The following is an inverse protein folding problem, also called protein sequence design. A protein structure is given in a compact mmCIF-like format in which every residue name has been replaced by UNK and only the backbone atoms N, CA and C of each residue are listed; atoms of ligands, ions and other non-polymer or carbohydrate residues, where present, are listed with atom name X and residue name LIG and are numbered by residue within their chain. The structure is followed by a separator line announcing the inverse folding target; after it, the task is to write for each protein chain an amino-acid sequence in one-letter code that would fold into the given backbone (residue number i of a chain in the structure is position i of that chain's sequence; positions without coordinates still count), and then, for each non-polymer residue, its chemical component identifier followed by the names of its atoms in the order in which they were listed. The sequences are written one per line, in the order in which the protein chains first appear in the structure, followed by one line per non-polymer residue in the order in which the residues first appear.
data_IF_014190136878
#
_entry.id   IF_014190136878
#
_cell.length_a   1.000
_cell.length_b   1.000
_cell.length_c   1.000
_cell.angle_alpha   90.00
_cell.angle_beta   90.00
_cell.angle_gamma   90.00
#
_symmetry.space_group_name_H-M   'P 1'
#
loop_
_entity.id
_entity.type
_entity.pdbx_description
1 polymer ?
#
# COMPACT_ATOMS: atom_id res chain seq x y z
N UNK A 1 2.23 4.21 1.46
CA UNK A 1 1.63 2.97 1.19
C UNK A 1 2.41 1.92 0.20
N UNK A 2 2.55 1.71 -0.60
CA UNK A 2 3.19 1.14 -1.77
C UNK A 2 3.40 0.81 -2.77
N UNK A 3 4.07 0.38 -4.34
CA UNK A 3 4.39 1.28 -5.04
C UNK A 3 4.78 -0.24 -5.70
N UNK A 4 5.06 -0.72 -7.24
CA UNK A 4 4.96 -1.80 -8.65
C UNK A 4 5.54 -0.69 -9.55
N UNK A 5 6.56 -1.31 -10.36
CA UNK A 5 7.19 -0.46 -11.86
C UNK A 5 6.82 -2.41 -12.58
N UNK A 6 7.16 -1.01 -14.09
CA UNK A 6 7.49 -2.31 -15.07
C UNK A 6 9.22 -2.46 -15.01
N UNK A 7 9.37 -3.99 -15.38
CA UNK A 7 10.57 -4.13 -15.45
C UNK A 7 11.94 -2.97 -16.43
N UNK A 8 11.42 -2.19 -17.03
CA UNK A 8 11.98 -0.96 -17.77
C UNK A 8 12.15 0.13 -17.18
N UNK A 9 11.28 0.21 -16.12
CA UNK A 9 11.03 1.73 -15.28
C UNK A 9 12.72 1.87 -15.29
N UNK A 10 12.54 2.97 -15.17
CA UNK A 10 13.72 3.85 -14.80
C UNK A 10 14.04 4.65 -13.88
N UNK A 11 14.66 5.09 -12.67
CA UNK A 11 14.34 5.75 -11.79
C UNK A 11 15.85 7.16 -11.78
N UNK A 12 15.36 8.53 -11.29
CA UNK A 12 16.25 9.29 -10.97
C UNK A 12 15.68 10.38 -10.02
N UNK A 13 17.01 10.84 -9.37
CA UNK A 13 17.01 12.35 -8.34
C UNK A 13 17.51 13.53 -9.40
N UNK A 14 16.94 13.95 -10.06
CA UNK A 14 17.92 14.88 -11.05
C UNK A 14 18.24 16.45 -11.10
N UNK A 15 17.76 16.66 -9.56
CA UNK A 15 17.96 17.99 -9.26
C UNK A 15 18.90 18.71 -9.67
N UNK A 16 20.17 18.18 -9.01
CA UNK A 16 21.34 18.80 -8.96
C UNK A 16 21.39 18.78 -10.21
N UNK A 17 21.16 18.21 -11.32
CA UNK A 17 22.03 18.58 -12.75
C UNK A 17 21.39 19.76 -12.80
N UNK A 18 20.78 20.51 -12.15
CA UNK A 18 19.79 22.02 -12.96
C UNK A 18 20.31 23.12 -11.40
N UNK A 19 21.05 22.67 -10.99
CA UNK A 19 21.63 23.53 -9.73
C UNK A 19 20.30 23.44 -8.29
N UNK A 20 19.47 22.33 -8.54
CA UNK A 20 19.00 22.64 -7.07
C UNK A 20 18.93 21.11 -5.97
N UNK A 21 18.46 21.08 -5.34
CA UNK A 21 18.66 19.70 -3.74
C UNK A 21 17.10 19.81 -4.40
N UNK A 22 16.69 18.17 -4.22
CA UNK A 22 15.60 17.54 -3.88
C UNK A 22 14.66 17.67 -2.58
N UNK A 23 14.94 19.02 -1.95
CA UNK A 23 14.73 19.07 -1.00
C UNK A 23 12.97 18.60 -0.50
N UNK A 24 11.82 18.94 -0.85
CA UNK A 24 10.67 18.70 -0.75
C UNK A 24 10.35 16.89 -0.53
N UNK A 25 10.99 16.55 -1.44
CA UNK A 25 10.76 14.67 -1.57
C UNK A 25 11.71 14.34 -0.46
N UNK A 26 13.06 14.61 -0.24
CA UNK A 26 14.21 14.08 -0.06
C UNK A 26 13.61 13.33 1.40
N UNK A 27 12.55 13.72 2.66
CA UNK A 27 12.11 13.05 3.45
C UNK A 27 11.28 11.95 3.27
N UNK A 28 10.59 11.78 2.18
CA UNK A 28 10.17 10.71 1.65
C UNK A 28 11.10 9.39 1.25
N UNK A 29 12.00 9.77 -0.02
CA UNK A 29 13.01 8.89 -0.27
C UNK A 29 13.86 8.45 0.89
N UNK A 30 14.22 9.07 1.53
CA UNK A 30 15.28 8.99 2.87
C UNK A 30 14.64 7.73 3.73
N UNK A 31 12.94 8.22 4.16
CA UNK A 31 12.04 7.06 4.77
C UNK A 31 11.99 5.51 3.93
N UNK A 32 12.02 5.73 2.74
CA UNK A 32 12.00 4.82 1.60
C UNK A 32 13.01 3.74 1.08
N UNK A 33 13.96 4.55 1.23
CA UNK A 33 15.74 4.05 1.05
C UNK A 33 16.94 3.99 1.97
N UNK A 34 16.33 5.10 2.75
CA UNK A 34 17.32 4.90 3.97
C UNK A 34 18.53 5.80 3.17
N UNK A 35 18.97 6.73 3.89
CA UNK A 35 19.55 7.74 4.09
C UNK A 35 21.11 7.25 3.17
N UNK A 36 21.82 6.48 2.96
CA UNK A 36 22.63 6.27 2.21
C UNK A 36 22.73 6.18 0.77
N UNK A 37 21.28 4.52 0.39
CA UNK A 37 20.79 5.06 -1.45
C UNK A 37 20.49 6.37 -1.62
N UNK A 38 19.76 7.50 -0.44
CA UNK A 38 19.04 8.82 -0.69
C UNK A 38 19.87 9.39 -1.40
N UNK A 39 21.22 9.04 -0.55
CA UNK A 39 22.48 10.35 -0.67
C UNK A 39 22.90 9.87 -1.82
N UNK A 40 23.21 9.05 -2.33
CA UNK A 40 24.15 8.29 -3.40
C UNK A 40 23.27 9.08 -5.14
N UNK A 41 22.06 8.29 -5.08
CA UNK A 41 20.96 8.80 -6.11
C UNK A 41 20.77 10.46 -6.18
N UNK A 42 20.79 10.71 -4.93
CA UNK A 42 20.30 12.67 -4.90
C UNK A 42 21.73 13.21 -5.76
N UNK A 43 22.69 12.84 -5.28
CA UNK A 43 24.09 13.62 -5.68
C UNK A 43 24.60 13.22 -6.60
N UNK A 44 24.81 11.61 -7.06
CA UNK A 44 25.32 11.60 -8.64
C UNK A 44 24.48 11.41 -9.41
N UNK A 45 22.86 11.86 -9.26
CA UNK A 45 22.07 12.13 -10.38
C UNK A 45 21.85 10.99 -11.51
N UNK A 46 22.80 9.67 -10.82
CA UNK A 46 22.26 8.39 -11.84
C UNK A 46 21.18 7.87 -12.17
N UNK A 47 20.89 7.16 -12.78
CA UNK A 47 19.35 6.74 -13.32
C UNK A 47 19.95 5.26 -12.82
N UNK A 48 18.61 4.87 -12.34
CA UNK A 48 19.12 3.28 -11.86
C UNK A 48 17.46 2.56 -12.26
N UNK A 49 17.48 1.00 -12.22
CA UNK A 49 16.63 -0.17 -12.45
C UNK A 49 15.64 -0.09 -12.20
N UNK A 50 14.43 -0.95 -12.54
CA UNK A 50 13.07 -1.04 -11.52
C UNK A 50 13.58 -2.40 -10.38
N UNK A 51 14.92 -2.77 -10.48
CA UNK A 51 15.35 -4.39 -10.18
C UNK A 51 16.26 -3.66 -8.88
N UNK A 52 17.01 -2.27 -9.32
CA UNK A 52 17.20 -1.47 -8.22
C UNK A 52 16.70 -1.04 -7.14
N UNK A 53 15.72 -0.58 -7.98
CA UNK A 53 14.71 0.15 -7.10
C UNK A 53 13.86 -0.75 -6.05
N UNK A 54 13.89 -1.55 -6.41
CA UNK A 54 13.30 -2.99 -5.35
C UNK A 54 14.17 -3.70 -4.45
N UNK A 55 15.51 -3.87 -4.82
CA UNK A 55 16.36 -4.01 -3.92
C UNK A 55 16.71 -3.12 -2.51
N UNK A 56 16.31 -1.50 -3.03
CA UNK A 56 16.96 -0.09 -2.30
C UNK A 56 15.38 -0.08 -1.76
N UNK A 57 14.21 -0.82 -1.62
CA UNK A 57 13.26 -0.53 -1.33
C UNK A 57 12.12 0.41 -1.36
N UNK A 58 12.42 1.06 -2.74
CA UNK A 58 11.88 1.98 -3.28
C UNK A 58 10.11 1.63 -3.39
N UNK A 59 10.43 0.34 -4.74
CA UNK A 59 8.76 -0.16 -5.18
C UNK A 59 9.33 -1.63 -4.41
N UNK A 60 8.13 -2.34 -4.36
CA UNK A 60 8.16 -3.65 -3.55
C UNK A 60 7.89 -4.44 -4.34
N UNK A 61 7.27 -4.65 -5.81
CA UNK A 61 7.68 -5.20 -6.73
C UNK A 61 8.02 -5.08 -8.03
N UNK A 62 8.35 -5.37 -9.21
CA UNK A 62 8.93 -5.24 -10.84
C UNK A 62 8.29 -6.43 -11.56
N UNK A 63 7.66 -5.99 -12.77
CA UNK A 63 6.64 -6.99 -13.57
C UNK A 63 7.23 -6.79 -14.98
N UNK A 64 6.94 -7.49 -15.82
CA UNK A 64 7.32 -7.49 -17.60
C UNK A 64 5.66 -6.03 -17.80
N UNK A 65 6.29 -5.12 -18.49
CA UNK A 65 5.34 -4.28 -19.11
C UNK A 65 4.15 -5.09 -19.17
N UNK A 66 4.21 -6.33 -20.13
CA UNK A 66 2.80 -6.70 -20.19
C UNK A 66 1.81 -6.97 -19.26
N UNK A 67 2.59 -7.62 -18.31
CA UNK A 67 1.71 -8.21 -17.11
C UNK A 67 1.40 -6.91 -16.04
N UNK A 68 2.24 -5.91 -16.10
CA UNK A 68 1.69 -4.86 -14.95
C UNK A 68 0.47 -4.53 -14.77
N UNK A 69 -0.49 -4.59 -15.53
CA UNK A 69 -1.86 -4.15 -15.43
C UNK A 69 -2.93 -5.07 -14.59
N UNK A 70 -2.81 -6.35 -15.01
CA UNK A 70 -2.82 -7.72 -14.58
C UNK A 70 -2.10 -8.23 -12.92
N UNK A 71 -1.10 -7.14 -12.94
CA UNK A 71 -0.80 -7.65 -10.84
C UNK A 71 -1.07 -6.57 -10.48
N UNK A 72 -1.29 -5.41 -11.09
CA UNK A 72 -2.06 -4.12 -10.29
C UNK A 72 -3.21 -4.74 -10.00
N UNK A 73 -4.14 -5.09 -10.55
CA UNK A 73 -5.22 -5.61 -10.35
C UNK A 73 -5.43 -6.43 -9.07
N UNK A 74 -4.61 -7.60 -9.06
CA UNK A 74 -4.17 -8.03 -7.82
C UNK A 74 -4.15 -8.19 -6.69
N UNK A 75 -3.30 -6.23 -6.78
CA UNK A 75 -3.27 -5.71 -5.70
C UNK A 75 -4.40 -5.28 -5.07
N UNK A 76 -5.47 -4.45 -6.35
CA UNK A 76 -6.75 -3.88 -5.76
C UNK A 76 -7.37 -4.95 -5.08
N UNK A 77 -7.78 -6.17 -6.05
CA UNK A 77 -8.14 -7.52 -4.92
C UNK A 77 -8.22 -7.75 -4.32
N UNK A 78 -7.00 -7.71 -3.81
CA UNK A 78 -6.17 -7.49 -2.20
C UNK A 78 -7.15 -6.79 -1.58
N UNK A 79 -7.09 -5.38 -2.13
CA UNK A 79 -7.28 -4.37 -0.86
C UNK A 79 -8.71 -4.44 -0.20
N UNK A 80 -9.63 -5.00 -1.84
CA UNK A 80 -10.89 -4.23 -1.77
C UNK A 80 -11.72 -5.96 -0.88
N UNK A 81 -10.77 -6.82 -0.40
CA UNK A 81 -11.40 -7.38 0.42
C UNK A 81 -11.60 -7.69 1.93
N UNK A 82 -10.91 -5.92 1.97
CA UNK A 82 -10.80 -5.38 3.41
C UNK A 82 -11.72 -4.32 3.44
N UNK A 83 -11.89 -4.48 5.13
CA UNK A 83 -12.78 -3.33 5.60
C UNK A 83 -12.44 -1.96 5.64
N UNK A 84 -12.75 -0.48 4.61
CA UNK A 84 -12.21 0.45 4.02
C UNK A 84 -11.99 1.35 5.73
N UNK A 85 -12.57 0.97 6.86
CA UNK A 85 -12.35 1.88 7.76
C UNK A 85 -11.30 1.19 8.76
N UNK A 86 -10.88 0.18 8.73
CA UNK A 86 -9.84 -0.61 9.19
C UNK A 86 -8.75 -0.33 8.61
N UNK A 87 -8.70 0.11 7.33
CA UNK A 87 -7.73 0.13 6.19
C UNK A 87 -7.21 1.59 6.28
N UNK A 88 -8.11 2.08 6.73
CA UNK A 88 -7.42 3.98 7.33
C UNK A 88 -7.21 4.31 8.34
N UNK A 89 -7.68 3.33 9.34
CA UNK A 89 -7.17 3.13 10.74
C UNK A 89 -5.57 2.30 10.80
N UNK A 90 -5.61 1.41 10.31
CA UNK A 90 -3.99 1.06 9.85
C UNK A 90 -2.74 1.35 9.35
N UNK A 91 -3.08 2.61 8.26
CA UNK A 91 -2.56 3.87 7.38
C UNK A 91 -2.39 4.38 9.02
N UNK A 92 -3.09 5.46 9.56
CA UNK A 92 -2.75 6.08 10.29
C UNK A 92 -1.99 5.10 11.62
N UNK A 93 -2.42 4.44 11.99
CA UNK A 93 -1.23 3.41 12.97
C UNK A 93 0.31 3.53 12.55
N UNK A 94 0.22 3.07 11.22
CA UNK A 94 1.47 2.64 10.90
C UNK A 94 2.05 4.24 10.49
N UNK A 95 1.51 5.02 10.25
CA UNK A 95 2.33 6.43 10.04
C UNK A 95 2.83 6.89 11.57
N UNK A 96 1.86 6.87 12.61
CA UNK A 96 2.36 7.26 13.93
C UNK A 96 3.28 6.30 14.29
N UNK A 97 3.54 4.79 14.35
CA UNK A 97 4.44 4.34 14.97
C UNK A 97 5.79 4.45 14.15
N UNK A 98 6.02 4.77 12.77
CA UNK A 98 6.99 4.78 12.18
C UNK A 98 8.36 3.84 12.09
N UNK A 99 9.35 4.77 12.16
CA UNK A 99 9.96 4.03 12.53
C UNK A 99 10.59 3.96 14.34
N UNK A 100 9.95 4.23 15.00
CA UNK A 100 10.01 4.79 16.19
C UNK A 100 10.51 3.72 17.46
N UNK A 101 11.47 4.43 18.38
CA UNK A 101 11.27 3.69 19.70
C UNK A 101 9.56 3.27 20.34
N UNK A 102 9.24 2.48 21.32
CA UNK A 102 8.42 2.23 21.66
C UNK A 102 8.07 2.57 22.64
N UNK A 103 7.42 4.19 22.84
CA UNK A 103 7.49 4.14 23.90
C UNK A 103 5.90 4.56 24.99
N UNK A 104 6.21 4.98 25.79
CA UNK A 104 4.38 4.71 26.44
C UNK A 104 3.27 5.29 26.12
N UNK A 105 3.50 6.54 25.48
CA UNK A 105 2.83 7.53 24.55
C UNK A 105 1.81 6.85 23.28
N UNK A 106 3.23 6.05 22.41
CA UNK A 106 3.44 5.04 21.68
C UNK A 106 2.21 3.92 21.49
N UNK A 107 2.57 3.32 22.69
CA UNK A 107 1.69 2.44 23.33
C UNK A 107 0.48 2.25 23.50
N UNK A 108 0.01 3.80 24.28
CA UNK A 108 -1.53 4.44 24.73
C UNK A 108 -2.29 4.70 23.28
N UNK A 109 -1.28 5.08 22.37
CA UNK A 109 -2.13 5.76 21.37
C UNK A 109 -2.44 4.30 20.23
N UNK A 110 -1.91 2.86 20.35
CA UNK A 110 -2.17 2.04 19.62
C UNK A 110 -3.02 1.13 20.60
N UNK A 111 -3.43 1.12 21.72
CA UNK A 111 -4.60 0.23 22.46
C UNK A 111 -5.72 0.89 22.43
N UNK A 112 -5.57 2.51 22.27
CA UNK A 112 -6.26 3.13 21.80
C UNK A 112 -7.20 2.83 20.34
N UNK A 113 -6.67 3.23 19.47
CA UNK A 113 -6.44 2.86 18.44
C UNK A 113 -7.44 1.40 18.17
N UNK A 114 -6.56 0.49 18.81
CA UNK A 114 -7.27 -1.12 18.71
C UNK A 114 -8.64 -1.13 19.20
N UNK A 115 -9.13 -0.57 20.57
CA UNK A 115 -10.21 -0.53 21.16
C UNK A 115 -11.16 0.64 20.48
N UNK A 116 -11.10 1.38 19.54
CA UNK A 116 -12.13 2.48 18.86
C UNK A 116 -12.33 1.64 17.68
N UNK A 117 -11.40 1.05 16.78
CA UNK A 117 -11.83 0.23 15.50
C UNK A 117 -12.67 -0.99 15.88
N UNK A 118 -12.23 -2.21 17.30
CA UNK A 118 -13.13 -3.03 17.36
C UNK A 118 -14.27 -3.07 17.69
N UNK A 119 -14.87 -1.38 18.25
CA UNK A 119 -16.24 -1.35 18.68
C UNK A 119 -16.67 -0.58 17.50
N UNK A 120 -16.35 0.19 16.48
CA UNK A 120 -16.99 0.88 15.41
C UNK A 120 -18.08 -0.44 14.62
N UNK A 121 -18.71 0.18 13.83
CA UNK A 121 -19.66 -0.37 12.81
C UNK A 121 -19.08 -1.80 12.06
N UNK A 122 -17.71 -1.15 11.34
CA UNK A 122 -17.42 -2.34 10.56
C UNK A 122 -16.28 -3.54 11.18
N UNK A 123 -15.67 -3.50 12.51
CA UNK A 123 -14.86 -3.69 13.27
C UNK A 123 -16.24 -5.24 13.52
N UNK A 124 -17.24 -4.23 13.96
CA UNK A 124 -18.19 -5.54 14.76
C UNK A 124 -18.98 -6.28 13.87
N UNK A 125 -19.36 -5.62 12.26
CA UNK A 125 -19.79 -6.24 11.28
C UNK A 125 -18.80 -7.71 10.98
N UNK A 126 -17.29 -6.99 10.86
CA UNK A 126 -16.75 -8.25 10.74
C UNK A 126 -16.26 -9.20 11.40
N UNK A 127 -15.91 -8.71 13.26
CA UNK A 127 -16.50 -10.00 13.91
C UNK A 127 -17.58 -10.88 13.73
N UNK A 128 -18.78 -10.41 13.37
CA UNK A 128 -20.26 -11.15 13.42
C UNK A 128 -20.15 -11.97 11.82
N UNK A 129 -19.44 -11.51 10.78
CA UNK A 129 -19.49 -11.95 9.31
C UNK A 129 -18.41 -13.42 9.90
N UNK A 130 -17.31 -13.20 10.07
CA UNK A 130 -16.60 -14.57 10.47
C UNK A 130 -16.95 -15.33 11.65
N UNK A 131 -17.75 -15.11 12.73
CA UNK A 131 -18.36 -16.08 13.54
C UNK A 131 -19.28 -16.32 12.81
N UNK A 132 -20.18 -16.22 12.30
CA UNK A 132 -21.22 -16.84 11.44
C UNK A 132 -20.45 -17.53 9.90
N UNK A 133 -19.38 -17.31 9.86
CA UNK A 133 -18.87 -18.30 8.55
C UNK A 133 -19.47 -17.54 6.98
N UNK A 134 -19.60 -16.29 7.09
CA UNK A 134 -20.09 -15.41 5.89
C UNK A 134 -19.37 -14.16 5.52
N UNK A 135 -19.93 -13.83 4.13
CA UNK A 135 -18.93 -12.74 3.78
C UNK A 135 -19.71 -11.44 4.34
N UNK A 136 -18.34 -10.53 5.12
CA UNK A 136 -18.51 -9.21 5.25
C UNK A 136 -19.24 -7.89 4.69
N UNK A 137 -19.96 -7.29 4.95
CA UNK A 137 -20.92 -6.48 3.92
C UNK A 137 -20.08 -5.56 3.30
N UNK A 138 -18.85 -5.55 3.63
CA UNK A 138 -18.37 -4.66 2.30
C UNK A 138 -17.57 -5.30 1.39
N UNK A 139 -17.47 -6.32 1.42
CA UNK A 139 -17.59 -7.64 0.26
C UNK A 139 -18.88 -7.91 -0.43
N UNK A 140 -19.96 -6.84 -0.89
CA UNK A 140 -20.78 -7.34 -1.22
C UNK A 140 -20.64 -7.92 -2.63
N UNK A 141 -21.17 -8.92 -2.36
CA UNK A 141 -21.24 -10.03 -3.66
C UNK A 141 -20.92 -9.40 -5.28
N UNK A 142 -19.98 -9.48 -5.82
CA UNK A 142 -19.64 -9.80 -7.50
C UNK A 142 -20.87 -10.49 -7.67
N UNK A 143 -21.89 -9.55 -8.24
CA UNK A 143 -23.33 -9.71 -9.00
C UNK A 143 -23.68 -11.42 -9.49
N UNK A 144 -24.36 -12.10 -8.38
CA UNK A 144 -24.86 -13.45 -9.50
C UNK A 144 -26.08 -12.82 -10.53
N UNK A 145 -25.53 -11.94 -11.03
CA UNK A 145 -26.29 -11.68 -12.49
C UNK A 145 -26.28 -12.74 -13.75
N UNK A 146 -25.32 -13.48 -13.99
CA UNK A 146 -24.85 -14.42 -15.06
C UNK A 146 -25.48 -15.38 -15.10
N UNK A 147 -26.50 -15.80 -14.39
CA UNK A 147 -27.09 -17.34 -14.21
C UNK A 147 -28.76 -16.79 -14.73
N UNK A 148 -29.05 -15.77 -15.26
CA UNK A 148 -30.22 -16.00 -15.64
C UNK A 148 -30.69 -15.31 -16.96
N UNK A 149 -29.63 -15.89 -18.01
CA UNK A 149 -29.82 -15.62 -19.48
C UNK A 149 -29.75 -16.93 -20.01
N UNK A 150 -29.88 -18.50 -19.43
CA UNK A 150 -29.81 -19.29 -20.30
C UNK A 150 -31.19 -19.93 -20.43
N UNK A 151 -31.99 -19.36 -19.80
CA UNK A 151 -33.44 -19.90 -19.62
C UNK A 151 -34.61 -19.37 -20.72
N UNK A 152 -33.94 -18.19 -21.34
CA UNK A 152 -35.49 -17.84 -22.30
C UNK A 152 -35.09 -18.09 -24.16
N UNK A 153 -33.93 -19.14 -24.34
CA UNK A 153 -33.86 -20.09 -25.54
C UNK A 153 -34.21 -21.43 -25.32
N UNK A 154 -35.79 -21.98 -25.54
CA UNK A 154 -35.86 -22.91 -25.64
C UNK A 154 -37.45 -22.74 -25.74
#
# INVERSE_FOLDING_TARGET
DMAIAADDAQFCLSEVRIGLAPAVISPFVVQAIGERAARRYALTAERFSAQRAQQIGLIAEHYPLAALDEQTALWVDNLLLNSPQAMRASKDLLREVGSGELTPALRRYCESAIARIRTSAEGQEGLRAFLNKRSPGWQAQADDSASDKKDSQS
#
